data_IF_583277221060
#
_entry.id   IF_583277221060
#
_cell.length_a   1.000
_cell.length_b   1.000
_cell.length_c   1.000
_cell.angle_alpha   90.00
_cell.angle_beta   90.00
_cell.angle_gamma   90.00
#
_symmetry.space_group_name_H-M   'P 1'
#
loop_
_entity.id
_entity.type
_entity.pdbx_description
1 polymer ?
#
# COMPACT_ATOMS: atom_id res chain seq x y z
N UNK A 1 10.64 -6.91 4.09
CA UNK A 1 11.91 -7.51 3.06
C UNK A 1 12.59 -6.42 2.15
N UNK A 2 11.51 -6.01 1.54
CA UNK A 2 11.07 -5.15 1.06
C UNK A 2 12.02 -3.32 0.88
N UNK A 3 12.06 -3.04 2.58
CA UNK A 3 12.75 -1.98 2.49
C UNK A 3 14.13 -1.80 3.12
N UNK A 4 15.14 -3.15 2.91
CA UNK A 4 16.04 -3.59 2.76
C UNK A 4 16.73 -3.94 1.87
N UNK A 5 15.75 -4.27 0.42
CA UNK A 5 15.56 -4.07 -0.63
C UNK A 5 15.89 -2.81 -1.65
N UNK A 6 14.77 -1.79 -1.52
CA UNK A 6 14.90 -0.55 -1.69
C UNK A 6 16.51 0.23 -1.21
N UNK A 7 16.88 -0.27 -0.01
CA UNK A 7 18.43 0.07 0.49
C UNK A 7 19.34 -0.23 -0.35
N UNK A 8 18.88 -1.20 -0.63
CA UNK A 8 20.24 -1.87 -1.68
C UNK A 8 20.67 -1.23 -3.00
N UNK A 9 19.08 -0.99 -3.50
CA UNK A 9 18.85 -0.61 -5.06
C UNK A 9 19.35 0.58 -5.16
N UNK A 10 19.07 1.46 -3.60
CA UNK A 10 20.14 2.58 -3.96
C UNK A 10 21.58 2.84 -3.69
N UNK A 11 22.02 1.71 -2.95
CA UNK A 11 23.31 1.95 -3.19
C UNK A 11 23.85 1.38 -3.83
N UNK A 12 23.56 0.85 -4.91
CA UNK A 12 23.76 -0.19 -5.65
C UNK A 12 23.75 0.81 -7.01
N UNK A 13 23.16 2.04 -7.12
CA UNK A 13 22.82 2.56 -8.39
C UNK A 13 21.99 1.73 -9.12
N UNK A 14 20.81 1.06 -8.45
CA UNK A 14 19.95 0.12 -9.55
C UNK A 14 18.44 1.08 -9.98
N UNK A 15 18.17 0.98 -11.07
CA UNK A 15 17.39 1.60 -11.74
C UNK A 15 16.05 2.24 -11.00
N UNK A 16 15.61 3.62 -10.69
CA UNK A 16 14.86 4.04 -9.99
C UNK A 16 13.80 3.26 -10.06
N UNK A 17 13.24 2.80 -10.79
CA UNK A 17 11.92 1.70 -10.70
C UNK A 17 11.95 1.17 -9.98
N UNK A 18 13.25 0.16 -9.53
CA UNK A 18 13.04 -1.17 -8.97
C UNK A 18 12.81 -0.41 -7.34
N UNK A 19 14.23 0.57 -7.12
CA UNK A 19 13.88 1.20 -5.47
C UNK A 19 12.28 1.80 -5.62
N UNK A 20 11.20 2.30 -6.32
CA UNK A 20 10.13 2.45 -6.24
C UNK A 20 9.33 1.42 -6.19
N UNK A 21 9.61 0.65 -6.67
CA UNK A 21 8.65 -0.94 -6.33
C UNK A 21 8.49 -1.23 -4.91
N UNK A 22 9.62 -1.11 -4.87
CA UNK A 22 10.00 -1.80 -3.43
C UNK A 22 9.20 -0.82 -2.36
N UNK A 23 9.69 0.65 -1.98
CA UNK A 23 8.77 1.67 -1.61
C UNK A 23 7.70 0.84 -1.55
N UNK A 24 6.92 0.53 -2.53
CA UNK A 24 5.33 0.80 -2.97
C UNK A 24 5.69 -0.18 -1.90
N UNK A 25 5.63 -1.23 -2.25
CA UNK A 25 5.36 -2.48 -1.71
C UNK A 25 5.69 -2.70 -0.01
N UNK A 26 6.70 -1.70 0.53
CA UNK A 26 6.89 -1.45 1.69
C UNK A 26 5.73 -0.73 2.32
N UNK A 27 5.51 0.21 1.59
CA UNK A 27 4.45 1.42 2.22
C UNK A 27 2.91 0.79 1.97
N UNK A 28 2.59 -0.31 1.51
CA UNK A 28 1.40 -1.26 1.28
C UNK A 28 1.48 -2.00 3.05
N UNK A 29 2.57 -3.00 3.08
CA UNK A 29 2.11 -3.68 4.21
C UNK A 29 2.55 -2.32 5.81
N UNK A 30 3.04 -1.36 5.38
CA UNK A 30 3.10 -0.54 6.91
C UNK A 30 1.43 -0.34 6.85
N UNK A 31 0.84 0.47 5.57
CA UNK A 31 -0.51 0.48 5.39
C UNK A 31 -2.00 -0.12 6.18
N UNK A 32 -1.48 -1.25 5.93
CA UNK A 32 -2.05 -2.65 6.84
C UNK A 32 -2.02 -2.67 8.03
N UNK A 33 -0.77 -2.40 8.15
CA UNK A 33 -0.71 -2.45 10.55
C UNK A 33 -1.17 -0.74 10.79
N UNK A 34 -0.71 -0.13 10.05
CA UNK A 34 -1.17 1.14 10.50
C UNK A 34 -3.34 1.69 10.77
N UNK A 35 -3.76 0.61 9.74
CA UNK A 35 -4.67 0.84 9.21
C UNK A 35 -5.38 2.25 7.95
N UNK A 36 -4.40 1.96 7.09
CA UNK A 36 -4.79 3.15 6.04
C UNK A 36 -6.48 2.84 5.34
N UNK A 37 -6.82 3.65 5.21
CA UNK A 37 -8.18 3.66 4.45
C UNK A 37 -8.23 2.92 2.79
N UNK A 38 -8.53 1.69 2.78
CA UNK A 38 -8.62 0.87 1.65
C UNK A 38 -9.55 1.77 0.86
N UNK A 39 -9.93 1.09 -0.33
CA UNK A 39 -10.85 1.18 -1.36
C UNK A 39 -12.27 0.38 -0.73
N UNK A 40 -11.51 -0.96 -0.25
CA UNK A 40 -13.09 -1.59 0.49
C UNK A 40 -13.45 -0.80 1.79
N UNK A 41 -12.45 0.02 2.43
CA UNK A 41 -13.14 0.60 3.60
C UNK A 41 -14.01 1.65 2.86
N UNK A 42 -13.63 2.61 2.03
CA UNK A 42 -14.58 3.17 0.78
C UNK A 42 -15.78 2.80 0.84
N UNK A 43 -15.98 1.80 -0.14
CA UNK A 43 -16.82 1.23 -0.37
C UNK A 43 -18.00 0.77 0.34
N UNK A 44 -17.38 -0.02 1.76
CA UNK A 44 -18.20 -0.49 2.73
C UNK A 44 -18.94 0.53 3.19
N UNK A 45 -18.25 2.01 3.38
CA UNK A 45 -18.67 3.43 3.93
C UNK A 45 -19.80 3.80 2.74
N UNK A 46 -19.89 3.05 1.61
CA UNK A 46 -20.54 4.28 0.57
C UNK A 46 -21.81 3.51 0.58
N UNK A 47 -21.25 1.98 1.31
CA UNK A 47 -22.50 0.95 0.62
C UNK A 47 -23.05 0.48 2.16
N UNK A 48 -22.39 1.55 3.40
CA UNK A 48 -23.08 1.13 4.68
C UNK A 48 -24.89 1.54 4.74
N UNK A 49 -25.34 3.07 4.03
CA UNK A 49 -26.29 3.37 3.72
C UNK A 49 -27.30 3.18 3.09
N UNK A 50 -27.32 2.22 2.43
CA UNK A 50 -27.86 1.78 1.63
C UNK A 50 -28.92 0.45 2.48
N UNK A 51 -30.11 0.50 2.92
CA UNK A 51 -30.69 -0.23 2.98
C UNK A 51 -31.01 -1.48 2.58
N UNK A 52 -30.52 -2.75 3.07
CA UNK A 52 -30.67 -3.95 2.64
C UNK A 52 -32.04 -3.97 2.65
N UNK A 53 -32.73 -4.03 1.51
CA UNK A 53 -34.12 -4.31 1.05
C UNK A 53 -35.16 -3.51 0.63
N UNK A 54 -34.73 -2.42 -0.54
CA UNK A 54 -35.54 -1.61 -1.09
C UNK A 54 -34.85 -1.45 -2.48
#
# INVERSE_FOLDING_TARGET
TAMREASNNLQQRHAWEFTAEDLRIAQEAIGEITGEFSSEDLLERIFTSFCIGK
#
